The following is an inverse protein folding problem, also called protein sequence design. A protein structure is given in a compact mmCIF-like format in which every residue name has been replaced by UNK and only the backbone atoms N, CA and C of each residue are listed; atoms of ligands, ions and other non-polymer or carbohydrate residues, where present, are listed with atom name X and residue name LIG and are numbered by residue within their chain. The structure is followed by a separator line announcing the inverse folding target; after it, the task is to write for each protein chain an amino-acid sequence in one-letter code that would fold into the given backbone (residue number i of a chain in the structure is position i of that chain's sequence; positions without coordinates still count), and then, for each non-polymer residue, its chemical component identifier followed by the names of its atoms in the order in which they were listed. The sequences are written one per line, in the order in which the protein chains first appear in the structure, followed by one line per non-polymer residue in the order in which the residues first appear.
data_IF_971682469861
#
_entry.id   IF_971682469861
#
_cell.length_a   1.000
_cell.length_b   1.000
_cell.length_c   1.000
_cell.angle_alpha   90.00
_cell.angle_beta   90.00
_cell.angle_gamma   90.00
#
_symmetry.space_group_name_H-M   'P 1'
#
loop_
_entity.id
_entity.type
_entity.pdbx_description
1 polymer ?
#
# COMPACT_ATOMS: atom_id res chain seq x y z
N UNK A 1 6.14 3.59 -6.65
CA UNK A 1 6.39 2.73 -5.52
C UNK A 1 7.78 3.58 -4.86
N UNK A 2 7.99 3.14 -3.90
CA UNK A 2 8.98 4.06 -3.09
C UNK A 2 10.28 2.83 -3.22
N UNK A 3 9.92 1.55 -3.42
CA UNK A 3 11.49 0.69 -3.91
C UNK A 3 11.58 1.57 -5.08
N UNK A 4 10.88 1.99 -6.16
CA UNK A 4 11.67 2.52 -7.41
C UNK A 4 12.43 3.37 -6.87
N UNK A 5 12.45 4.31 -6.13
CA UNK A 5 13.11 5.75 -5.82
C UNK A 5 14.66 5.41 -5.90
N UNK A 6 15.06 6.38 -6.37
CA UNK A 6 16.99 6.31 -5.44
C UNK A 6 16.77 5.62 -4.15
N UNK A 7 17.60 4.89 -3.56
CA UNK A 7 17.46 4.42 -2.25
C UNK A 7 19.03 4.85 -2.16
N UNK A 8 19.10 5.37 -0.76
CA UNK A 8 20.72 5.83 -0.45
C UNK A 8 21.24 4.70 -0.12
N UNK A 9 22.36 4.55 -0.82
CA UNK A 9 23.02 3.66 -0.59
C UNK A 9 25.00 3.69 -0.79
N UNK A 10 25.33 3.10 0.62
CA UNK A 10 26.74 3.49 1.20
C UNK A 10 27.53 4.99 0.61
N UNK A 11 26.96 5.99 1.32
CA UNK A 11 27.19 7.18 1.24
C UNK A 11 26.71 8.17 0.70
N UNK A 12 25.07 8.33 0.53
CA UNK A 12 24.22 9.20 0.31
C UNK A 12 23.37 9.02 -1.08
N UNK A 13 23.05 10.19 -1.89
CA UNK A 13 22.33 10.63 -3.07
C UNK A 13 23.23 11.34 -3.51
N UNK A 14 23.56 11.40 -5.08
CA UNK A 14 24.28 12.34 -5.37
C UNK A 14 22.74 14.01 -5.44
N UNK A 15 23.20 14.80 -5.68
CA UNK A 15 22.19 16.34 -6.10
C UNK A 15 20.95 15.95 -6.84
N UNK A 16 21.02 15.67 -7.90
CA UNK A 16 20.11 14.96 -8.94
C UNK A 16 19.05 14.25 -8.61
N UNK A 17 19.54 12.91 -7.85
CA UNK A 17 18.94 11.96 -7.16
C UNK A 17 18.36 12.20 -6.06
N UNK A 18 18.50 12.94 -5.39
CA UNK A 18 18.20 13.63 -4.04
C UNK A 18 16.84 14.77 -4.36
N UNK A 19 16.69 15.31 -5.33
CA UNK A 19 16.03 16.34 -6.38
C UNK A 19 14.96 15.14 -6.29
N UNK A 20 15.01 14.41 -7.92
CA UNK A 20 14.31 13.32 -8.21
C UNK A 20 13.43 12.68 -7.14
N UNK A 21 14.63 12.02 -6.20
CA UNK A 21 13.29 11.36 -4.35
C UNK A 21 12.76 12.47 -3.86
N UNK A 22 13.06 13.33 -4.07
CA UNK A 22 11.84 14.24 -2.78
C UNK A 22 10.06 14.85 -3.79
N UNK A 23 10.79 15.33 -5.42
CA UNK A 23 9.53 15.31 -6.35
C UNK A 23 8.73 14.15 -6.16
N UNK A 24 9.50 13.13 -6.41
CA UNK A 24 8.71 11.35 -6.47
C UNK A 24 8.17 11.36 -4.63
N UNK A 25 8.18 11.38 -3.80
CA UNK A 25 7.51 10.91 -3.01
C UNK A 25 6.97 12.29 -2.55
N UNK A 26 7.01 13.33 -2.68
CA UNK A 26 5.69 14.49 -2.69
C UNK A 26 4.12 13.84 -3.59
N UNK A 27 4.57 13.26 -4.38
CA UNK A 27 3.68 12.82 -5.36
C UNK A 27 3.00 11.37 -5.60
N UNK A 28 3.70 10.69 -4.73
CA UNK A 28 3.90 9.18 -4.55
C UNK A 28 2.21 8.63 -4.44
N UNK A 29 1.87 9.47 -3.44
CA UNK A 29 0.33 8.93 -3.17
C UNK A 29 -0.82 9.01 -4.31
N UNK A 30 -0.30 9.94 -5.01
CA UNK A 30 -1.06 9.71 -6.34
C UNK A 30 -1.48 8.43 -6.89
N UNK A 31 -0.46 7.81 -7.26
CA UNK A 31 -0.84 6.50 -7.53
C UNK A 31 -1.52 5.54 -6.94
N UNK A 32 -1.38 5.40 -5.52
CA UNK A 32 -2.07 4.39 -4.92
C UNK A 32 -3.99 5.31 -4.51
N UNK A 33 -4.36 6.55 -4.49
CA UNK A 33 -5.18 7.22 -4.60
C UNK A 33 -6.02 6.88 -5.91
N UNK A 34 -5.57 7.15 -6.83
CA UNK A 34 -6.02 7.29 -8.65
C UNK A 34 -7.02 6.06 -8.73
N UNK A 35 -8.27 6.92 -9.31
CA UNK A 35 -9.61 5.79 -8.74
C UNK A 35 -9.57 4.63 -10.24
N UNK A 36 -8.71 5.20 -11.23
CA UNK A 36 -8.73 4.03 -12.51
C UNK A 36 -7.27 3.07 -12.18
N UNK A 37 -6.67 3.01 -10.75
CA UNK A 37 -5.95 1.90 -11.09
C UNK A 37 -6.55 0.77 -10.00
N UNK A 38 -6.48 -0.51 -10.05
CA UNK A 38 -6.31 -1.50 -9.05
C UNK A 38 -5.37 -1.68 -8.56
N UNK A 39 -6.02 -2.42 -7.36
CA UNK A 39 -4.45 -2.16 -5.92
C UNK A 39 -4.74 -4.11 -6.22
N UNK A 40 -3.68 -4.61 -6.32
CA UNK A 40 -3.66 -5.75 -5.70
C UNK A 40 -2.37 -5.78 -4.55
N UNK A 41 -3.09 -6.25 -3.51
CA UNK A 41 -2.22 -6.03 -1.83
C UNK A 41 -1.76 -7.97 -1.48
N UNK A 42 -0.48 -7.93 -0.92
CA UNK A 42 -0.10 -9.83 -0.32
C UNK A 42 0.36 -9.18 0.84
N UNK A 43 -1.10 -8.93 1.80
CA UNK A 43 -0.97 -8.97 3.36
C UNK A 43 -0.32 -9.57 4.37
N UNK A 44 -0.57 -11.34 3.78
CA UNK A 44 -0.07 -12.14 4.05
C UNK A 44 1.21 -12.89 4.02
N UNK A 45 2.22 -13.14 4.87
CA UNK A 45 3.38 -13.86 4.63
C UNK A 45 2.84 -15.51 4.08
N UNK A 46 4.16 -15.95 2.90
CA UNK A 46 3.89 -17.14 2.68
C UNK A 46 4.61 -17.98 4.16
N UNK A 47 4.22 -19.40 4.64
CA UNK A 47 4.37 -20.45 5.56
C UNK A 47 6.03 -20.42 5.79
N UNK A 48 6.87 -20.15 6.34
CA UNK A 48 8.08 -20.38 6.81
C UNK A 48 8.76 -19.08 6.50
N UNK A 49 8.02 -18.14 6.52
CA UNK A 49 8.45 -16.24 6.45
C UNK A 49 8.57 -15.52 7.81
N UNK A 50 9.76 -15.04 8.63
CA UNK A 50 9.57 -14.40 9.48
C UNK A 50 10.21 -12.55 9.13
N UNK A 51 8.83 -12.12 9.07
CA UNK A 51 9.57 -10.85 8.90
C UNK A 51 7.62 -10.03 9.43
N UNK A 52 7.91 -8.94 9.91
CA UNK A 52 6.67 -8.06 10.43
C UNK A 52 5.69 -8.34 10.02
N UNK A 53 4.11 -8.14 10.38
CA UNK A 53 3.15 -8.01 9.81
C UNK A 53 2.53 -6.62 8.75
N UNK A 54 2.62 -7.21 8.06
CA UNK A 54 2.17 -6.18 7.01
C UNK A 54 1.51 -4.55 7.30
N UNK A 55 0.75 -4.72 8.58
CA UNK A 55 0.44 -3.14 9.09
C UNK A 55 1.19 -2.42 10.30
N UNK A 56 2.54 -2.95 10.28
CA UNK A 56 3.44 -2.93 10.98
C UNK A 56 5.01 -1.80 10.21
N UNK A 57 4.92 -2.73 8.96
CA UNK A 57 6.07 -2.03 7.67
C UNK A 57 6.05 -0.65 7.38
N UNK A 58 5.59 0.18 7.81
CA UNK A 58 5.42 1.70 7.51
C UNK A 58 4.59 2.10 6.68
N UNK A 59 5.54 2.32 5.60
CA UNK A 59 4.95 3.04 3.91
C UNK A 59 4.00 1.68 3.44
N UNK A 60 4.22 0.90 2.96
CA UNK A 60 3.29 -0.44 2.78
C UNK A 60 2.06 -0.50 3.70
N UNK A 61 1.88 0.32 5.04
CA UNK A 61 0.59 0.37 5.91
C UNK A 61 -0.16 1.68 5.52
N UNK A 62 0.84 2.71 4.77
CA UNK A 62 -0.26 4.41 4.85
C UNK A 62 -0.53 3.57 3.18
N UNK A 63 0.06 2.88 2.33
CA UNK A 63 0.06 2.67 0.52
C UNK A 63 -1.19 2.07 0.65
N UNK A 64 -1.71 0.82 1.79
CA UNK A 64 -2.85 0.26 1.79
C UNK A 64 -3.88 1.22 2.63
N UNK A 65 -4.22 2.06 3.62
CA UNK A 65 -4.79 2.95 3.82
C UNK A 65 -5.45 4.06 2.71
N UNK A 66 -4.67 4.51 2.18
CA UNK A 66 -5.21 4.98 0.74
C UNK A 66 -5.89 4.70 -0.36
N UNK A 67 -5.09 2.75 -0.50
CA UNK A 67 -5.81 2.70 -1.39
C UNK A 67 -7.60 2.12 -0.90
N UNK A 68 -7.16 1.68 0.38
CA UNK A 68 -8.73 1.32 1.02
C UNK A 68 -9.79 2.84 1.08
N UNK A 69 -9.01 3.76 1.12
CA UNK A 69 -9.54 4.70 1.69
C UNK A 69 -10.30 5.60 -0.28
N UNK A 70 -9.77 5.60 -1.19
CA UNK A 70 -10.10 6.07 -2.70
C UNK A 70 -10.43 4.90 -2.98
N UNK A 71 -10.55 3.62 -3.25
CA UNK A 71 -11.19 2.74 -4.18
C UNK A 71 -12.55 2.04 -3.94
N UNK A 72 -13.38 2.66 -4.75
CA UNK A 72 -14.53 2.54 -4.39
C UNK A 72 -14.74 1.40 -5.61
N UNK A 73 -15.22 -0.28 -4.74
CA UNK A 73 -15.93 -1.25 -5.37
C UNK A 73 -17.27 -1.43 -5.15
N UNK A 74 -17.58 -1.43 -6.51
CA UNK A 74 -19.93 -1.47 -6.54
C UNK A 74 -19.92 -3.12 -6.89
N UNK A 75 -21.03 -4.15 -6.31
CA UNK A 75 -21.26 -5.27 -6.41
C UNK A 75 -20.81 -5.85 -7.96
N UNK A 76 -21.53 -4.96 -9.00
CA UNK A 76 -21.76 -5.33 -10.50
C UNK A 76 -19.70 -4.88 -11.33
N UNK A 77 -18.95 -4.60 -10.43
CA UNK A 77 -17.55 -3.98 -11.36
C UNK A 77 -16.54 -4.94 -10.42
N UNK A 78 -15.61 -4.91 -11.33
CA UNK A 78 -14.33 -5.60 -10.72
C UNK A 78 -13.86 -4.91 -9.78
N UNK A 79 -13.42 -6.02 -8.56
CA UNK A 79 -12.86 -4.81 -7.09
C UNK A 79 -11.79 -3.84 -7.72
N UNK A 80 -11.59 -2.63 -6.88
CA UNK A 80 -10.89 -1.90 -7.41
C UNK A 80 -9.25 -2.20 -6.27
N UNK A 81 -9.89 -3.09 -5.27
CA UNK A 81 -8.95 -3.49 -4.45
C UNK A 81 -8.81 -5.14 -3.82
N UNK A 82 -8.01 -5.61 -4.16
CA UNK A 82 -7.74 -6.90 -4.20
C UNK A 82 -6.56 -7.42 -2.99
N UNK A 83 -6.84 -8.13 -2.24
CA UNK A 83 -6.05 -8.71 -1.62
C UNK A 83 -5.94 -10.27 -1.62
N UNK A 84 -4.48 -10.80 -2.62
CA UNK A 84 -4.30 -12.01 -2.71
C UNK A 84 -3.77 -12.63 -1.79
N UNK A 85 -3.40 -12.29 -0.69
CA UNK A 85 -2.94 -13.20 0.75
C UNK A 85 -4.50 -13.35 1.44
N UNK A 86 -5.24 -12.55 1.50
CA UNK A 86 -6.28 -13.32 2.27
C UNK A 86 -6.91 -14.83 1.54
N UNK A 87 -7.17 -15.61 2.80
CA UNK A 87 -8.49 -16.91 2.25
C UNK A 87 -9.28 -16.52 1.71
N UNK A 88 -9.68 -14.99 2.07
CA UNK A 88 -11.01 -14.32 2.02
C UNK A 88 -11.26 -14.04 0.34
N UNK A 89 -12.62 -14.83 -0.66
CA UNK A 89 -12.63 -14.48 -1.91
C UNK A 89 -13.27 -13.21 -2.08
N UNK A 90 -13.63 -12.71 -0.69
CA UNK A 90 -14.67 -11.70 -1.01
C UNK A 90 -13.82 -10.20 -0.59
N UNK A 91 -14.31 -9.19 -1.89
CA UNK A 91 -13.83 -7.84 -1.57
C UNK A 91 -13.51 -7.62 -0.15
N UNK A 92 -12.35 -6.95 0.03
CA UNK A 92 -12.25 -6.19 1.54
C UNK A 92 -13.46 -5.04 1.81
N UNK A 93 -14.33 -5.17 2.88
CA UNK A 93 -15.39 -4.52 3.45
C UNK A 93 -14.26 -3.00 3.28
N UNK A 94 -14.29 -1.78 2.99
CA UNK A 94 -14.38 -0.92 3.67
C UNK A 94 -14.48 -0.32 4.91
N UNK A 95 -14.09 -1.32 5.61
CA UNK A 95 -13.36 -0.97 7.24
C UNK A 95 -11.91 -0.37 7.16
N UNK A 96 -11.16 0.61 6.96
CA UNK A 96 -10.21 0.73 6.77
C UNK A 96 -8.96 0.33 7.53
N UNK A 97 -7.92 0.07 7.82
CA UNK A 97 -6.91 -0.49 8.57
C UNK A 97 -6.95 0.24 9.88
N UNK A 98 -6.81 1.43 9.32
CA UNK A 98 -7.14 2.32 11.01
C UNK A 98 -8.97 2.53 11.64
N UNK A 99 -9.23 2.04 10.85
CA UNK A 99 -10.93 2.02 11.31
C UNK A 99 -11.15 1.49 13.19
N UNK A 100 -11.93 2.22 14.28
CA UNK A 100 -11.78 2.51 15.44
C UNK A 100 -11.70 0.51 16.04
N UNK A 101 -12.79 -0.18 15.19
CA UNK A 101 -12.94 -1.02 15.51
C UNK A 101 -12.65 -2.21 15.10
N UNK A 102 -10.86 -2.18 14.50
CA UNK A 102 -10.29 -2.77 14.20
C UNK A 102 -8.82 -2.24 14.87
N UNK A 103 -8.52 -1.76 15.48
CA UNK A 103 -7.66 -0.68 16.36
C UNK A 103 -7.86 -1.38 17.88
N UNK A 104 -8.79 -2.10 18.27
CA UNK A 104 -9.15 -2.29 19.64
C UNK A 104 -9.52 -4.06 19.50
N UNK A 105 -8.86 -4.67 18.96
CA UNK A 105 -8.78 -6.19 18.98
C UNK A 105 -7.53 -7.19 19.34
#
# INVERSE_FOLDING_TARGET
DWCSLFQSKNGGRTQTEQEAFQIALESMQVWYVHSKLFVFMLTTLPPNCDAPPYHMRGWPTVECAWAQMSKSSSANCWPMLFDVGSDDVVPRKRAGLLHPVRLGQ
#
